data_IF_542767971197
#
_entry.id   IF_542767971197
#
_cell.length_a   1.000
_cell.length_b   1.000
_cell.length_c   1.000
_cell.angle_alpha   90.00
_cell.angle_beta   90.00
_cell.angle_gamma   90.00
#
_symmetry.space_group_name_H-M   'P 1'
#
loop_
_entity.id
_entity.type
_entity.pdbx_description
1 polymer ?
#
# COMPACT_ATOMS: atom_id res chain seq x y z
N UNK A 1 5.22 -3.25 -0.39
CA UNK A 1 4.68 -3.53 -0.56
C UNK A 1 4.99 -4.78 -1.62
N UNK A 2 4.65 -6.36 -1.56
CA UNK A 2 4.20 -6.92 -2.59
C UNK A 2 3.25 -8.28 -2.56
N UNK A 3 2.41 -7.32 -3.69
CA UNK A 3 1.28 -8.04 -3.76
C UNK A 3 0.94 -9.54 -4.25
N UNK A 4 2.39 -10.21 -3.93
CA UNK A 4 2.43 -11.76 -4.72
C UNK A 4 2.20 -12.49 -3.09
N UNK A 5 3.13 -11.75 -2.18
CA UNK A 5 3.34 -12.11 -0.89
C UNK A 5 1.75 -11.73 -0.30
N UNK A 6 0.81 -10.97 -0.73
CA UNK A 6 -0.45 -10.57 -0.18
C UNK A 6 -1.11 -11.26 -0.93
N UNK A 7 -1.56 -11.56 -2.08
CA UNK A 7 -2.46 -12.81 -2.72
C UNK A 7 -2.32 -14.02 -2.18
N UNK A 8 -0.91 -14.07 -1.59
CA UNK A 8 -0.84 -15.80 -1.03
C UNK A 8 -1.59 -16.33 0.29
N UNK A 9 -1.10 -15.09 0.87
CA UNK A 9 -1.89 -15.31 2.43
C UNK A 9 -2.96 -14.53 2.17
N UNK A 10 -3.39 -14.30 1.16
CA UNK A 10 -5.03 -14.13 1.82
C UNK A 10 -5.91 -14.79 1.01
N UNK A 11 -5.07 -15.73 -0.13
CA UNK A 11 -5.63 -17.45 -0.26
C UNK A 11 -5.39 -18.66 1.20
N UNK A 12 -4.51 -18.46 1.51
CA UNK A 12 -4.24 -19.50 2.86
C UNK A 12 -4.90 -18.99 4.12
N UNK A 13 -5.14 -17.55 4.06
CA UNK A 13 -6.44 -17.42 5.06
C UNK A 13 -8.12 -17.96 4.27
N UNK A 14 -8.42 -17.79 2.83
CA UNK A 14 -9.56 -18.20 2.75
C UNK A 14 -9.59 -19.68 3.12
N UNK A 15 -8.33 -20.53 2.36
CA UNK A 15 -8.57 -21.90 2.53
C UNK A 15 -8.78 -22.83 3.63
N UNK A 16 -8.67 -22.12 5.01
CA UNK A 16 -8.49 -21.85 6.50
C UNK A 16 -10.11 -21.47 6.95
N UNK A 17 -10.73 -20.99 5.76
CA UNK A 17 -12.22 -20.95 6.09
C UNK A 17 -12.75 -21.85 4.77
N UNK A 18 -13.85 -23.11 5.92
CA UNK A 18 -14.45 -24.23 5.53
C UNK A 18 -15.17 -23.73 3.83
N UNK A 19 -15.22 -24.90 2.68
CA UNK A 19 -15.72 -23.95 1.68
C UNK A 19 -17.11 -24.10 1.82
N UNK A 20 -17.64 -24.30 3.00
CA UNK A 20 -18.71 -23.71 3.34
C UNK A 20 -18.99 -22.37 3.78
N UNK A 21 -18.19 -21.50 3.50
CA UNK A 21 -17.66 -20.29 3.75
C UNK A 21 -18.55 -19.45 4.38
N UNK A 22 -18.96 -18.54 5.54
CA UNK A 22 -19.91 -17.46 5.89
C UNK A 22 -19.64 -16.90 4.97
N UNK A 23 -18.50 -16.11 3.85
CA UNK A 23 -18.66 -15.27 3.32
C UNK A 23 -19.48 -15.40 1.98
N UNK A 24 -20.27 -16.89 1.64
CA UNK A 24 -21.23 -16.85 0.71
C UNK A 24 -22.75 -16.99 1.34
N UNK A 25 -23.16 -17.39 2.49
CA UNK A 25 -23.85 -17.62 3.25
C UNK A 25 -24.50 -15.92 3.66
N UNK A 26 -23.55 -14.86 4.41
CA UNK A 26 -23.89 -13.29 4.43
C UNK A 26 -24.04 -12.71 3.02
N UNK A 27 -24.07 -13.21 2.05
CA UNK A 27 -24.94 -12.19 0.71
C UNK A 27 -26.11 -12.51 0.41
N UNK A 28 -26.94 -13.53 0.94
CA UNK A 28 -28.10 -14.61 0.75
C UNK A 28 -28.72 -13.99 2.14
N UNK A 29 -27.90 -14.07 3.14
CA UNK A 29 -29.34 -13.47 4.52
C UNK A 29 -29.03 -12.12 5.39
N UNK A 30 -28.89 -11.03 4.28
CA UNK A 30 -29.07 -9.44 4.75
C UNK A 30 -30.63 -9.58 4.76
N UNK A 31 -31.26 -10.38 5.79
CA UNK A 31 -32.74 -9.31 5.48
C UNK A 31 -33.10 -7.72 6.67
N UNK A 32 -33.52 -6.62 6.40
CA UNK A 32 -33.55 -5.59 6.84
C UNK A 32 -33.76 -5.37 8.43
N UNK A 33 -33.40 -6.14 9.43
CA UNK A 33 -33.77 -5.92 10.56
C UNK A 33 -31.82 -5.76 10.82
N UNK A 34 -32.10 -4.77 12.04
CA UNK A 34 -31.23 -3.48 12.54
C UNK A 34 -31.04 -3.93 14.06
N UNK A 35 -30.05 -4.89 13.31
CA UNK A 35 -29.40 -5.77 15.08
C UNK A 35 -27.61 -5.23 14.49
N UNK A 36 -27.34 -3.42 15.40
CA UNK A 36 -26.77 -2.92 15.63
C UNK A 36 -25.01 -3.76 15.94
N UNK A 37 -24.10 -4.18 15.07
CA UNK A 37 -22.88 -4.83 15.22
C UNK A 37 -22.41 -4.13 16.44
N UNK A 38 -22.29 -4.67 17.80
CA UNK A 38 -21.09 -4.51 18.13
C UNK A 38 -20.16 -4.12 17.78
N UNK A 39 -18.90 -3.31 18.31
CA UNK A 39 -17.86 -2.75 17.34
C UNK A 39 -17.94 -3.05 16.13
N UNK A 40 -17.96 -1.66 15.23
CA UNK A 40 -17.56 -1.22 14.37
C UNK A 40 -16.19 -1.60 14.24
N UNK A 41 -15.30 -2.53 13.54
CA UNK A 41 -14.37 -2.90 12.71
C UNK A 41 -13.76 -1.81 12.65
N UNK A 42 -12.76 -1.26 12.73
CA UNK A 42 -11.87 -0.04 11.76
C UNK A 42 -10.73 -0.18 11.49
N UNK A 43 -10.44 -0.27 10.11
CA UNK A 43 -8.63 -0.02 10.01
C UNK A 43 -8.31 0.75 9.36
N UNK A 44 -7.24 2.05 10.21
CA UNK A 44 -7.02 3.02 9.76
C UNK A 44 -8.20 4.35 9.80
N UNK A 45 -8.98 3.89 10.90
CA UNK A 45 -10.07 4.60 11.46
C UNK A 45 -11.54 4.84 10.59
N UNK A 46 -11.40 3.97 9.00
CA UNK A 46 -12.41 3.20 8.24
C UNK A 46 -13.05 2.44 8.75
N UNK A 47 -14.35 2.39 8.62
CA UNK A 47 -15.25 1.06 8.94
C UNK A 47 -15.46 -0.02 8.01
N UNK A 48 -14.70 -0.97 8.56
CA UNK A 48 -14.67 -1.99 7.69
C UNK A 48 -16.20 -2.70 7.78
N UNK A 49 -16.49 -3.19 6.69
CA UNK A 49 -18.14 -4.15 6.34
C UNK A 49 -18.09 -5.15 7.13
N UNK A 50 -19.17 -5.34 7.47
CA UNK A 50 -19.62 -6.63 8.71
C UNK A 50 -19.50 -7.91 7.99
N UNK A 51 -19.25 -7.81 6.87
CA UNK A 51 -18.94 -9.31 6.07
C UNK A 51 -17.56 -9.79 6.19
N UNK A 52 -16.23 -8.70 6.29
CA UNK A 52 -15.13 -9.08 6.72
C UNK A 52 -15.00 -9.67 8.10
N UNK A 53 -13.81 -10.87 7.88
CA UNK A 53 -13.76 -11.58 9.09
C UNK A 53 -12.50 -11.04 9.75
N UNK A 54 -12.82 -11.13 11.33
CA UNK A 54 -11.60 -10.95 12.35
C UNK A 54 -10.25 -10.83 12.25
N UNK A 55 -10.10 -12.18 11.17
CA UNK A 55 -8.90 -12.75 11.17
C UNK A 55 -8.47 -11.79 9.94
N UNK A 56 -8.86 -11.43 9.13
CA UNK A 56 -8.95 -10.60 8.07
C UNK A 56 -8.08 -8.99 8.57
N UNK A 57 -9.10 -8.73 9.20
CA UNK A 57 -8.70 -7.32 10.28
C UNK A 57 -7.34 -7.45 11.46
N UNK A 58 -7.37 -8.13 11.71
CA UNK A 58 -6.41 -8.85 12.28
C UNK A 58 -4.88 -9.14 11.64
N UNK A 59 -5.09 -9.24 10.54
CA UNK A 59 -4.09 -9.73 9.50
C UNK A 59 -3.62 -8.46 8.71
N UNK A 60 -4.06 -7.66 8.67
CA UNK A 60 -4.02 -6.50 7.90
C UNK A 60 -3.51 -5.52 9.11
N UNK A 61 -3.81 -5.52 10.27
CA UNK A 61 -3.19 -5.07 11.45
C UNK A 61 -1.82 -5.22 11.67
N UNK A 62 -1.71 -6.41 12.00
CA UNK A 62 -0.15 -7.30 12.13
C UNK A 62 0.29 -6.81 11.12
N UNK A 63 0.04 -7.20 10.12
CA UNK A 63 1.22 -7.16 9.04
C UNK A 63 1.43 -5.77 8.36
N UNK A 64 0.52 -4.93 8.21
CA UNK A 64 0.33 -3.15 7.64
C UNK A 64 0.47 -2.16 9.02
N UNK A 65 1.14 -1.90 9.70
CA UNK A 65 0.93 -1.07 11.03
C UNK A 65 0.87 -0.12 10.70
N UNK A 66 1.10 0.55 9.31
CA UNK A 66 0.88 2.13 8.72
C UNK A 66 -0.01 1.98 7.66
N UNK A 67 -1.12 3.39 7.95
CA UNK A 67 -2.04 3.59 6.65
C UNK A 67 -1.15 3.77 5.29
N UNK A 68 -2.06 3.12 4.07
CA UNK A 68 -1.29 3.53 3.14
C UNK A 68 -0.95 5.14 2.75
N UNK A 69 0.15 4.58 1.99
CA UNK A 69 0.86 6.42 1.75
C UNK A 69 0.28 6.91 0.46
N UNK A 70 -0.41 8.07 0.54
CA UNK A 70 -0.69 8.74 -1.18
C UNK A 70 0.20 9.29 -1.39
N UNK A 71 0.50 9.81 -2.97
CA UNK A 71 1.10 11.01 -3.18
C UNK A 71 0.49 11.50 -4.47
N UNK A 72 -0.05 12.38 -4.99
CA UNK A 72 -1.17 12.57 -6.03
C UNK A 72 -2.39 11.65 -6.22
N UNK A 73 -3.22 10.99 -5.17
CA UNK A 73 -3.66 10.22 -5.77
C UNK A 73 -3.05 8.61 -6.05
N UNK A 74 -1.96 8.81 -6.26
CA UNK A 74 -1.01 7.31 -6.37
C UNK A 74 -1.01 6.56 -4.94
N UNK A 75 -1.23 5.65 -4.88
CA UNK A 75 -0.65 4.44 -3.95
C UNK A 75 0.95 4.74 -4.07
N UNK A 76 1.62 4.85 -2.68
CA UNK A 76 2.80 4.88 -2.38
C UNK A 76 3.33 3.25 -1.88
N UNK A 77 4.38 2.49 -2.69
CA UNK A 77 4.58 1.55 -1.56
C UNK A 77 5.48 1.78 -0.84
N UNK A 78 6.68 2.68 -1.00
CA UNK A 78 7.52 3.29 -0.18
C UNK A 78 8.19 4.65 -0.49
N UNK A 79 8.19 5.40 0.83
CA UNK A 79 8.69 6.74 0.67
C UNK A 79 9.55 6.67 1.20
N UNK A 80 10.95 7.12 0.27
CA UNK A 80 12.02 7.45 1.23
C UNK A 80 12.42 9.13 1.15
N UNK A 81 12.68 9.48 2.14
CA UNK A 81 13.31 10.68 2.43
C UNK A 81 14.57 10.94 2.59
N UNK A 82 15.19 12.38 2.39
CA UNK A 82 16.77 12.59 2.52
C UNK A 82 17.40 11.76 1.54
N UNK A 83 16.81 11.85 0.02
CA UNK A 83 17.65 11.20 -1.17
C UNK A 83 18.26 12.38 -1.70
N UNK A 84 19.37 11.83 -2.32
CA UNK A 84 20.08 12.86 -2.82
C UNK A 84 20.42 12.45 -4.76
N UNK A 85 19.77 13.25 -5.22
CA UNK A 85 19.40 13.02 -6.72
C UNK A 85 20.94 13.65 -7.69
N UNK A 86 21.64 12.75 -8.31
CA UNK A 86 23.00 13.43 -8.80
C UNK A 86 22.32 13.28 -10.40
N UNK A 87 22.33 14.82 -10.98
CA UNK A 87 22.62 14.79 -12.62
C UNK A 87 23.59 14.68 -13.21
N UNK A 88 24.20 14.02 -14.00
CA UNK A 88 25.08 14.33 -15.04
C UNK A 88 25.68 16.15 -15.27
N UNK A 89 24.65 17.08 -15.00
CA UNK A 89 24.65 18.33 -15.22
C UNK A 89 25.12 19.37 -14.07
N UNK A 90 24.17 18.45 -12.95
CA UNK A 90 24.60 19.29 -11.85
C UNK A 90 24.99 18.43 -10.65
N UNK A 91 26.39 17.85 -10.94
CA UNK A 91 26.92 16.70 -10.32
C UNK A 91 27.95 17.87 -8.73
N UNK A 92 27.95 19.02 -9.03
CA UNK A 92 28.31 19.91 -7.70
C UNK A 92 27.69 19.86 -6.67
N UNK A 93 26.12 20.45 -7.28
CA UNK A 93 25.26 20.99 -6.09
C UNK A 93 23.89 19.76 -6.31
N UNK A 94 24.23 18.89 -6.00
CA UNK A 94 22.85 17.32 -5.88
C UNK A 94 22.06 17.66 -4.93
N UNK A 95 20.52 17.57 -5.15
CA UNK A 95 19.15 17.97 -4.91
C UNK A 95 19.01 16.97 -3.79
N UNK A 96 18.89 17.40 -2.84
CA UNK A 96 18.46 15.94 -1.97
C UNK A 96 16.46 16.82 -1.68
N UNK A 97 15.62 15.74 -1.71
CA UNK A 97 14.90 15.74 -1.66
C UNK A 97 13.64 14.15 -0.97
N UNK A 98 12.90 13.89 -1.29
CA UNK A 98 11.75 13.11 -1.11
C UNK A 98 11.68 11.87 -2.44
N UNK A 99 11.93 10.77 -2.32
CA UNK A 99 11.36 9.87 -3.23
C UNK A 99 9.84 8.65 -3.17
N UNK A 100 9.55 8.78 -3.67
CA UNK A 100 8.44 7.85 -3.79
C UNK A 100 7.98 6.56 -4.98
N UNK A 101 8.25 5.81 -4.28
CA UNK A 101 8.01 4.76 -5.16
C UNK A 101 6.78 4.26 -5.39
N UNK A 102 5.91 4.18 -6.65
CA UNK A 102 4.58 3.51 -6.82
C UNK A 102 4.49 2.24 -7.69
N UNK A 103 3.57 1.85 -7.97
CA UNK A 103 3.44 0.36 -8.85
C UNK A 103 3.77 0.49 -10.03
N UNK A 104 3.69 1.56 -10.72
CA UNK A 104 4.39 1.76 -11.86
C UNK A 104 5.45 3.16 -12.60
N UNK A 105 5.81 3.56 -11.27
CA UNK A 105 6.75 4.94 -11.87
C UNK A 105 7.91 5.39 -10.00
N UNK A 106 8.62 5.98 -9.98
CA UNK A 106 9.34 6.65 -9.35
C UNK A 106 9.07 7.50 -9.51
N UNK A 107 8.86 8.89 -7.79
CA UNK A 107 8.67 10.34 -8.05
C UNK A 107 9.46 10.79 -6.99
N UNK A 108 10.85 11.63 -7.82
CA UNK A 108 11.60 12.72 -7.03
C UNK A 108 11.28 13.52 -6.97
N UNK A 109 10.89 14.46 -5.45
CA UNK A 109 10.69 15.79 -5.30
C UNK A 109 11.62 16.44 -4.28
N UNK A 110 11.87 17.95 -4.86
CA UNK A 110 12.55 18.64 -4.49
C UNK A 110 11.79 19.57 -3.65
N UNK A 111 12.12 19.50 -2.36
CA UNK A 111 11.47 20.34 -1.23
C UNK A 111 11.24 21.85 -1.31
N UNK A 112 12.10 22.62 -1.92
CA UNK A 112 12.46 23.91 -2.64
C UNK A 112 11.68 24.45 -3.48
N UNK A 113 12.17 23.60 -4.76
CA UNK A 113 11.52 23.87 -5.55
C UNK A 113 9.86 23.35 -5.97
N UNK A 114 9.26 22.55 -5.81
CA UNK A 114 8.75 21.57 -5.27
C UNK A 114 8.41 20.91 -7.28
N UNK A 115 9.71 21.06 -7.35
CA UNK A 115 9.83 20.17 -8.70
C UNK A 115 9.79 18.41 -8.37
N UNK A 116 8.78 18.08 -9.73
CA UNK A 116 8.92 16.48 -9.54
C UNK A 116 9.32 16.21 -10.87
N UNK A 117 10.63 15.11 -9.98
CA UNK A 117 10.85 14.07 -11.56
C UNK A 117 10.36 12.47 -11.54
N UNK A 118 9.32 12.21 -12.74
CA UNK A 118 8.81 11.54 -12.51
C UNK A 118 9.82 10.55 -13.83
N UNK A 119 9.86 8.92 -13.24
CA UNK A 119 10.60 7.56 -13.83
C UNK A 119 9.96 6.46 -14.19
N UNK A 120 9.26 5.75 -14.96
CA UNK A 120 8.42 5.04 -14.99
C UNK A 120 9.00 4.33 -15.06
N UNK A 121 8.42 2.93 -14.39
CA UNK A 121 9.62 1.87 -14.46
C UNK A 121 9.84 0.84 -15.92
N UNK A 122 9.00 0.85 -17.15
CA UNK A 122 9.04 0.68 -17.87
C UNK A 122 10.48 1.17 -19.37
N UNK A 123 10.69 2.24 -19.04
CA UNK A 123 11.81 3.09 -19.27
C UNK A 123 13.15 2.80 -18.44
N UNK A 124 13.13 2.30 -17.47
CA UNK A 124 14.64 1.69 -16.89
C UNK A 124 15.09 0.61 -17.54
N UNK A 125 16.01 0.76 -17.84
CA UNK A 125 17.09 -0.96 -18.87
C UNK A 125 18.05 -0.95 -17.40
N UNK A 126 18.81 -0.69 -16.54
CA UNK A 126 19.12 -1.34 -15.68
C UNK A 126 19.05 -0.51 -14.29
N UNK A 127 19.40 -1.06 -13.44
CA UNK A 127 19.22 -0.48 -11.81
C UNK A 127 20.59 -1.37 -11.06
N UNK A 128 21.52 -0.66 -10.96
CA UNK A 128 22.74 -1.03 -9.91
C UNK A 128 22.99 -0.39 -8.85
N UNK A 129 23.18 -0.79 -7.05
CA UNK A 129 23.56 -0.60 -5.88
C UNK A 129 24.90 -0.40 -5.73
N UNK A 130 25.32 0.90 -5.88
CA UNK A 130 26.68 1.26 -5.73
C UNK A 130 27.08 0.64 -4.13
N UNK A 131 28.15 0.27 -3.86
CA UNK A 131 28.40 0.57 -2.32
C UNK A 131 29.01 1.56 -1.94
N UNK A 132 28.46 1.49 -0.68
CA UNK A 132 28.28 2.73 0.17
C UNK A 132 29.94 3.28 0.89
#
# INVERSE_FOLDING_TARGET
MDFTKFMNKFNEVERSLSPTSSLRLNFDNISPETEEPEENKRIWGVPVPPFVSEKVVSWIEEEFNEPPIYYNGNAVIRKVENVRMIDRYNAKNPTVGTLYLTATHLIFVEPDSNKETWILHMHIANIEKLPL
#
